data_IF_851611944706
#
_entry.id   IF_851611944706
#
_cell.length_a   1.000
_cell.length_b   1.000
_cell.length_c   1.000
_cell.angle_alpha   90.00
_cell.angle_beta   90.00
_cell.angle_gamma   90.00
#
_symmetry.space_group_name_H-M   'P 1'
#
loop_
_entity.id
_entity.type
_entity.pdbx_description
1 polymer ?
#
# COMPACT_ATOMS: atom_id res chain seq x y z
N UNK A 1 20.29 -0.34 -10.56
CA UNK A 1 18.92 -0.70 -9.98
C UNK A 1 18.02 -1.52 -10.98
N UNK A 2 17.24 -2.53 -9.84
CA UNK A 2 16.60 -3.49 -10.79
C UNK A 2 15.54 -3.30 -11.53
N UNK A 3 14.83 -2.48 -10.90
CA UNK A 3 14.24 -1.08 -12.25
C UNK A 3 13.81 0.17 -10.99
N UNK A 4 13.75 1.29 -12.78
CA UNK A 4 13.48 2.45 -11.98
C UNK A 4 11.98 3.57 -11.48
N UNK A 5 12.03 3.74 -10.69
CA UNK A 5 10.96 4.25 -9.94
C UNK A 5 9.92 5.15 -10.61
N UNK A 6 9.44 4.20 -11.74
CA UNK A 6 8.41 5.15 -12.68
C UNK A 6 6.92 6.34 -12.21
N UNK A 7 6.74 6.02 -10.96
CA UNK A 7 5.87 6.71 -10.18
C UNK A 7 6.55 8.02 -10.05
N UNK A 8 7.31 7.77 -9.29
CA UNK A 8 8.44 9.24 -9.14
C UNK A 8 9.30 9.93 -9.71
N UNK A 9 9.49 9.17 -10.76
CA UNK A 9 10.43 9.81 -12.12
C UNK A 9 9.79 10.89 -12.28
N UNK A 10 10.49 12.24 -12.38
CA UNK A 10 10.13 13.53 -12.82
C UNK A 10 11.13 14.22 -13.54
N UNK A 11 10.66 15.36 -15.05
CA UNK A 11 12.09 16.02 -15.17
C UNK A 11 11.43 17.67 -15.46
N UNK A 12 12.12 18.48 -15.42
CA UNK A 12 11.70 19.70 -16.00
C UNK A 12 12.33 20.61 -16.37
N UNK A 13 12.48 21.27 -17.49
CA UNK A 13 13.45 21.84 -18.47
C UNK A 13 13.36 23.61 -17.98
N UNK A 14 13.83 24.12 -17.46
CA UNK A 14 13.75 25.57 -17.35
C UNK A 14 15.13 26.42 -17.95
N UNK A 15 15.06 27.88 -17.96
CA UNK A 15 15.95 28.72 -18.05
C UNK A 15 16.12 28.26 -19.93
N UNK A 16 15.00 28.17 -20.61
CA UNK A 16 15.15 28.21 -21.82
C UNK A 16 16.04 26.56 -23.04
N UNK A 17 15.64 25.67 -21.48
CA UNK A 17 16.73 24.13 -21.98
C UNK A 17 17.93 24.34 -21.76
N UNK A 18 18.14 25.45 -21.02
CA UNK A 18 19.73 25.72 -20.70
C UNK A 18 19.98 24.69 -19.13
N UNK A 19 19.25 24.41 -18.57
CA UNK A 19 18.90 23.70 -17.82
C UNK A 19 17.54 22.55 -17.06
N UNK A 20 18.02 21.52 -16.67
CA UNK A 20 17.72 20.13 -16.64
C UNK A 20 17.19 19.92 -15.03
N UNK A 21 16.36 20.09 -14.28
CA UNK A 21 15.54 19.13 -13.52
C UNK A 21 15.48 18.11 -13.25
N UNK A 22 16.23 16.59 -12.95
CA UNK A 22 16.41 15.80 -13.15
C UNK A 22 16.13 14.82 -11.54
N UNK A 23 15.23 13.93 -11.52
CA UNK A 23 15.25 13.11 -10.25
C UNK A 23 15.87 11.60 -10.64
N UNK A 24 16.39 10.91 -9.84
CA UNK A 24 17.03 10.01 -9.84
C UNK A 24 17.27 9.34 -8.72
N UNK A 25 17.33 8.05 -8.12
CA UNK A 25 17.41 7.29 -7.07
C UNK A 25 18.87 6.70 -7.07
N UNK A 26 19.91 7.31 -7.52
CA UNK A 26 21.09 6.93 -7.23
C UNK A 26 22.20 6.62 -6.13
N UNK A 27 21.49 7.30 -5.68
CA UNK A 27 22.04 6.92 -4.08
C UNK A 27 21.03 6.45 -3.11
N UNK A 28 20.18 6.14 -3.48
CA UNK A 28 18.93 5.03 -3.14
C UNK A 28 17.76 5.35 -2.35
N UNK A 29 17.97 6.93 -2.16
CA UNK A 29 16.62 7.54 -2.35
C UNK A 29 16.50 8.20 -3.67
N UNK A 30 14.96 8.55 -3.95
CA UNK A 30 14.42 9.28 -4.91
C UNK A 30 14.89 11.21 -4.41
N UNK A 31 15.98 11.63 -5.26
CA UNK A 31 16.56 13.08 -5.41
C UNK A 31 16.58 14.20 -6.70
N UNK A 32 16.13 15.23 -6.09
CA UNK A 32 16.26 15.87 -7.44
C UNK A 32 17.50 16.72 -7.88
N UNK A 33 18.03 16.59 -8.76
CA UNK A 33 19.81 16.94 -9.55
C UNK A 33 19.32 17.91 -10.05
N UNK A 34 20.00 19.40 -10.48
CA UNK A 34 20.26 20.11 -11.68
C UNK A 34 21.68 19.48 -12.25
N UNK A 35 21.31 19.92 -13.59
CA UNK A 35 22.13 19.83 -14.50
C UNK A 35 22.00 21.21 -15.61
N UNK A 36 23.27 21.09 -16.56
CA UNK A 36 23.44 21.89 -17.21
C UNK A 36 22.56 21.22 -18.58
N UNK A 37 22.68 21.99 -19.60
CA UNK A 37 21.71 21.38 -21.10
C UNK A 37 23.24 20.53 -21.88
N UNK A 38 24.08 20.45 -21.47
CA UNK A 38 25.48 19.19 -21.88
C UNK A 38 25.41 18.34 -21.09
N UNK A 39 24.44 17.85 -19.96
CA UNK A 39 24.42 16.75 -19.01
C UNK A 39 25.39 16.75 -17.94
N UNK A 40 26.26 17.55 -17.95
CA UNK A 40 27.06 18.45 -16.49
C UNK A 40 25.80 18.26 -15.29
N UNK A 41 26.50 17.83 -14.53
CA UNK A 41 25.82 18.05 -13.28
C UNK A 41 26.24 19.31 -12.34
N UNK A 42 25.65 19.73 -11.61
CA UNK A 42 25.30 21.40 -11.24
C UNK A 42 25.55 20.90 -9.77
N UNK A 43 24.74 20.45 -9.34
CA UNK A 43 24.35 19.85 -7.81
C UNK A 43 23.53 19.27 -7.70
N UNK A 44 23.29 18.28 -6.26
CA UNK A 44 21.99 17.80 -6.12
C UNK A 44 21.53 19.31 -5.24
N UNK A 45 19.49 19.11 -5.64
CA UNK A 45 18.65 20.46 -5.29
C UNK A 45 18.26 19.73 -3.75
N UNK A 46 17.24 18.51 -3.63
CA UNK A 46 17.19 17.93 -2.74
C UNK A 46 18.35 16.94 -1.82
N UNK A 47 18.06 17.01 -0.33
CA UNK A 47 19.10 16.08 0.20
C UNK A 47 18.91 14.78 0.43
N UNK A 48 19.97 13.71 0.68
CA UNK A 48 19.95 12.03 0.40
C UNK A 48 19.04 11.68 1.54
N UNK A 49 18.69 12.30 2.52
CA UNK A 49 17.86 11.09 3.66
C UNK A 49 16.76 11.73 3.56
N UNK A 50 15.99 12.01 2.69
CA UNK A 50 14.79 11.96 2.40
C UNK A 50 14.18 11.18 0.85
N UNK A 51 13.04 10.95 0.75
CA UNK A 51 12.93 10.57 -0.68
C UNK A 51 12.26 11.97 -1.31
N UNK A 52 12.00 12.34 -2.56
CA UNK A 52 11.64 13.28 -3.09
C UNK A 52 10.62 12.79 -4.19
N UNK A 53 9.24 13.65 -3.64
CA UNK A 53 8.03 13.45 -4.37
C UNK A 53 7.87 14.29 -5.61
N UNK A 54 7.19 15.09 -5.96
CA UNK A 54 5.94 16.13 -6.40
C UNK A 54 6.65 17.24 -5.92
N UNK A 55 7.26 17.82 -7.19
CA UNK A 55 7.56 19.66 -7.24
C UNK A 55 6.04 20.16 -7.34
N UNK A 56 5.41 20.50 -6.09
CA UNK A 56 4.23 21.33 -5.88
C UNK A 56 4.35 23.18 -6.65
N UNK A 57 5.76 23.17 -6.42
CA UNK A 57 5.85 24.86 -7.09
C UNK A 57 7.21 24.96 -7.40
N UNK A 58 7.51 24.98 -8.96
CA UNK A 58 8.94 25.51 -9.49
C UNK A 58 9.03 26.98 -9.75
N UNK A 59 9.61 27.96 -8.76
CA UNK A 59 9.88 29.26 -9.24
C UNK A 59 11.14 29.76 -9.55
N UNK A 60 10.89 29.64 -11.15
CA UNK A 60 12.27 29.57 -11.73
C UNK A 60 13.00 31.23 -11.56
N UNK A 61 12.44 32.75 -11.48
CA UNK A 61 12.64 33.28 -11.24
C UNK A 61 13.70 33.81 -9.75
N UNK A 62 13.29 33.10 -8.70
CA UNK A 62 13.37 33.42 -7.29
C UNK A 62 14.90 31.80 -7.86
N UNK A 63 14.68 30.85 -8.57
CA UNK A 63 15.31 29.86 -7.96
C UNK A 63 15.08 29.34 -6.73
N UNK A 64 13.97 28.45 -6.81
CA UNK A 64 13.57 28.61 -5.62
C UNK A 64 12.03 26.69 -6.23
N UNK A 65 12.02 25.86 -5.14
CA UNK A 65 11.26 24.48 -5.31
C UNK A 65 10.43 24.57 -4.10
N UNK A 66 9.19 24.09 -4.35
CA UNK A 66 8.53 23.39 -3.15
C UNK A 66 7.95 21.89 -3.66
N UNK A 67 8.58 20.73 -2.60
CA UNK A 67 8.64 19.51 -3.39
C UNK A 67 8.22 18.74 -1.84
N UNK A 68 7.21 17.61 -1.89
CA UNK A 68 7.52 16.46 -1.18
C UNK A 68 8.27 16.12 -0.86
N UNK A 69 8.44 15.67 0.18
CA UNK A 69 9.34 14.90 0.86
C UNK A 69 8.66 13.62 1.68
N UNK A 70 9.28 12.47 1.99
CA UNK A 70 9.30 11.26 2.60
C UNK A 70 10.32 10.92 3.71
N UNK A 71 9.81 10.50 4.55
CA UNK A 71 11.20 9.60 5.14
C UNK A 71 12.52 10.27 5.96
N UNK A 72 12.04 11.70 5.86
CA UNK A 72 13.17 12.40 6.90
C UNK A 72 13.04 12.79 8.18
N UNK A 73 11.37 13.41 8.37
CA UNK A 73 11.79 13.36 10.30
C UNK A 73 11.58 12.47 10.91
N UNK A 74 12.80 11.99 11.67
CA UNK A 74 12.97 11.33 12.60
C UNK A 74 11.69 10.75 14.03
N UNK A 75 11.55 10.11 14.21
CA UNK A 75 10.63 9.08 15.08
C UNK A 75 9.08 9.54 14.14
N UNK A 76 8.89 9.64 13.16
CA UNK A 76 7.96 9.60 12.63
C UNK A 76 7.93 8.73 11.07
N UNK A 77 6.45 7.96 11.49
CA UNK A 77 5.98 7.18 9.94
C UNK A 77 6.57 7.75 9.05
N UNK A 78 7.66 6.72 8.42
CA UNK A 78 8.32 7.54 7.16
C UNK A 78 7.40 7.44 5.41
N UNK A 79 5.90 6.68 5.68
CA UNK A 79 5.13 7.03 4.64
C UNK A 79 4.28 8.81 4.65
N UNK A 80 4.68 9.60 6.07
CA UNK A 80 3.81 10.71 6.16
C UNK A 80 4.49 11.90 5.04
N UNK A 81 3.65 12.40 4.23
CA UNK A 81 4.10 13.36 3.46
C UNK A 81 4.48 14.43 3.89
N UNK A 82 4.99 15.51 3.77
CA UNK A 82 5.80 16.76 4.10
C UNK A 82 6.42 17.70 3.00
N UNK A 83 6.19 18.89 3.20
CA UNK A 83 6.54 19.62 2.40
C UNK A 83 7.76 20.45 2.73
N UNK A 84 9.07 20.78 2.03
CA UNK A 84 9.85 21.77 2.04
C UNK A 84 10.33 22.63 0.85
N UNK A 85 10.61 23.99 0.84
CA UNK A 85 11.14 24.49 0.08
C UNK A 85 12.95 24.63 0.28
N UNK A 86 13.26 24.76 -1.04
CA UNK A 86 14.72 24.43 -0.86
C UNK A 86 15.06 25.45 -2.31
N UNK A 87 16.11 26.04 -2.29
CA UNK A 87 17.10 26.49 -3.56
C UNK A 87 17.58 25.26 -4.57
N UNK A 88 17.06 26.00 -6.00
CA UNK A 88 17.91 25.32 -6.99
C UNK A 88 19.07 24.55 -6.72
N UNK A 89 19.79 25.91 -5.97
CA UNK A 89 21.84 25.34 -5.57
C UNK A 89 21.43 24.28 -4.57
N UNK A 90 20.42 23.59 -3.98
CA UNK A 90 20.51 23.09 -2.91
C UNK A 90 20.68 23.70 -1.67
N UNK A 91 20.70 24.48 -1.44
CA UNK A 91 20.81 25.16 -0.17
C UNK A 91 19.06 25.97 0.48
N UNK A 92 19.80 26.37 1.59
CA UNK A 92 17.90 27.03 2.29
C UNK A 92 16.89 25.85 2.39
N UNK A 93 17.17 24.68 2.36
CA UNK A 93 16.35 23.96 2.88
C UNK A 93 15.77 23.92 4.05
N UNK A 94 14.29 24.09 3.43
CA UNK A 94 13.81 24.48 5.16
C UNK A 94 11.87 23.63 4.91
N UNK A 95 11.73 23.17 6.54
CA UNK A 95 10.51 22.17 6.32
C UNK A 95 9.47 23.17 6.01
N UNK A 96 8.11 23.18 5.34
CA UNK A 96 7.13 24.21 5.55
C UNK A 96 5.93 23.36 6.55
N UNK A 97 5.82 22.05 6.45
CA UNK A 97 4.41 21.93 7.14
C UNK A 97 5.32 20.51 7.82
N UNK A 98 5.14 21.55 9.35
CA UNK A 98 5.66 20.56 10.69
C UNK A 98 4.81 20.25 11.69
N UNK A 99 4.58 18.55 11.86
CA UNK A 99 3.84 17.84 12.38
C UNK A 99 3.60 16.60 12.52
N UNK A 100 3.61 15.68 13.76
CA UNK A 100 3.14 14.30 12.89
C UNK A 100 1.95 13.81 12.38
N UNK A 101 1.87 13.81 11.15
CA UNK A 101 1.26 13.71 10.49
C UNK A 101 0.93 13.51 8.60
N UNK A 102 0.41 12.99 7.96
CA UNK A 102 0.61 13.19 6.54
C UNK A 102 -0.08 14.53 6.27
N UNK A 103 0.70 15.52 5.21
CA UNK A 103 0.14 16.82 5.10
C UNK A 103 -0.36 16.98 3.84
N UNK A 104 -1.18 17.99 3.55
CA UNK A 104 -1.58 18.31 1.87
C UNK A 104 -1.83 20.20 2.38
N UNK A 105 -1.15 20.33 1.04
CA UNK A 105 -1.06 21.77 1.23
C UNK A 105 -2.23 22.66 -0.08
N UNK A 106 -2.12 23.95 -0.12
CA UNK A 106 -2.97 24.54 -0.85
C UNK A 106 -1.85 25.44 -1.29
N UNK A 107 -1.10 26.01 -2.33
CA UNK A 107 -0.45 27.41 -2.41
C UNK A 107 -1.32 28.44 -2.53
N UNK A 108 -1.44 29.86 -2.27
CA UNK A 108 -1.67 31.17 -2.39
C UNK A 108 -0.84 31.60 -3.85
N UNK A 109 -2.01 32.11 -4.56
CA UNK A 109 -1.62 32.39 -6.38
C UNK A 109 -0.18 33.35 -5.91
N UNK A 110 0.38 33.85 -5.09
CA UNK A 110 1.27 34.67 -5.02
C UNK A 110 2.62 34.00 -4.35
N UNK A 111 2.33 32.61 -3.48
CA UNK A 111 3.10 31.81 -3.30
C UNK A 111 3.77 32.15 -1.96
N UNK A 112 3.40 33.07 -1.17
CA UNK A 112 3.46 33.56 0.14
C UNK A 112 3.12 32.91 1.21
N UNK A 113 1.99 32.20 1.03
CA UNK A 113 1.37 31.70 2.15
C UNK A 113 0.93 30.06 1.53
N UNK A 114 0.36 29.09 2.10
CA UNK A 114 -0.22 28.22 2.45
C UNK A 114 -0.94 27.53 3.03
N UNK A 115 -1.72 26.67 2.92
CA UNK A 115 -2.86 26.34 3.85
C UNK A 115 -2.05 25.08 4.29
N UNK A 116 -2.24 23.89 5.14
CA UNK A 116 -1.77 22.22 5.26
C UNK A 116 -3.05 22.10 5.99
N UNK A 117 -3.55 21.12 5.53
CA UNK A 117 -4.46 20.49 6.00
C UNK A 117 -3.87 18.93 6.26
N UNK A 118 -3.18 18.63 7.86
CA UNK A 118 -3.00 17.35 7.94
C UNK A 118 -3.38 16.32 9.16
N UNK A 119 -3.66 15.18 9.01
CA UNK A 119 -3.98 14.05 9.63
C UNK A 119 -3.22 13.09 9.72
N UNK A 120 -3.83 11.97 10.72
CA UNK A 120 -3.37 10.66 10.72
C UNK A 120 -4.53 9.77 10.80
N UNK A 121 -4.51 8.73 10.80
CA UNK A 121 -5.49 7.81 10.65
C UNK A 121 -6.01 7.58 11.98
N UNK A 122 -5.52 8.35 13.42
CA UNK A 122 -5.99 7.76 14.78
C UNK A 122 -6.43 9.52 15.14
N UNK A 123 -5.86 10.84 14.52
CA UNK A 123 -6.12 11.99 14.85
C UNK A 123 -6.76 12.85 13.51
N UNK A 124 -8.22 13.13 13.83
CA UNK A 124 -8.94 14.41 12.71
C UNK A 124 -8.00 15.15 11.92
N UNK A 125 -8.51 16.13 11.05
CA UNK A 125 -7.72 16.65 10.04
C UNK A 125 -7.46 17.81 10.75
N UNK A 126 -6.25 18.86 11.15
CA UNK A 126 -6.06 20.15 11.49
C UNK A 126 -5.97 20.97 9.66
N UNK A 127 -6.50 22.21 9.87
CA UNK A 127 -6.08 23.07 8.90
C UNK A 127 -5.38 24.20 9.29
N UNK A 128 -4.06 24.64 9.13
CA UNK A 128 -3.20 25.56 9.41
C UNK A 128 -2.75 26.63 8.14
N UNK A 129 -3.02 28.00 8.49
CA UNK A 129 -2.71 28.94 7.62
C UNK A 129 -0.51 28.96 7.88
N UNK A 130 -0.07 28.90 6.98
CA UNK A 130 1.47 29.06 7.25
C UNK A 130 1.81 29.93 6.29
N UNK A 131 2.61 30.65 6.73
CA UNK A 131 3.52 32.04 6.12
C UNK A 131 4.96 31.32 5.33
N UNK A 132 4.74 31.47 4.25
CA UNK A 132 6.35 30.61 3.60
C UNK A 132 7.57 31.07 4.36
N UNK A 133 7.34 32.48 4.36
CA UNK A 133 8.96 32.64 4.72
C UNK A 133 9.46 32.86 6.36
N UNK A 134 8.19 32.40 7.11
CA UNK A 134 8.27 31.68 8.41
C UNK A 134 7.47 30.77 8.97
N UNK A 135 7.30 29.53 8.74
CA UNK A 135 6.97 28.49 8.95
C UNK A 135 6.48 27.86 10.32
N UNK A 136 7.49 28.38 11.04
CA UNK A 136 7.45 27.92 12.58
C UNK A 136 6.24 28.56 13.23
N UNK A 137 5.68 30.01 12.50
CA UNK A 137 4.16 30.68 13.01
C UNK A 137 3.45 29.97 12.23
N UNK A 138 2.83 29.43 12.32
CA UNK A 138 1.69 29.10 11.55
C UNK A 138 -0.36 29.35 12.56
N UNK A 139 -0.87 29.76 11.68
CA UNK A 139 -2.28 30.56 12.21
C UNK A 139 -3.21 28.48 12.16
N UNK A 140 -3.76 28.44 13.33
CA UNK A 140 -5.02 27.43 13.12
C UNK A 140 -5.78 28.02 12.82
N UNK A 141 -6.84 27.26 11.61
CA UNK A 141 -7.63 28.09 10.58
C UNK A 141 -8.79 27.14 11.08
N UNK A 142 -9.19 26.08 11.31
CA UNK A 142 -9.60 24.71 11.73
C UNK A 142 -9.40 23.79 12.38
N UNK A 143 -10.02 22.84 13.25
CA UNK A 143 -9.69 21.29 13.57
C UNK A 143 -11.38 20.51 13.87
N UNK A 144 -11.05 19.93 12.92
CA UNK A 144 -11.97 18.51 12.78
C UNK A 144 -12.51 17.96 14.84
N UNK A 145 -13.91 17.82 14.69
CA UNK A 145 -14.39 17.79 15.74
C UNK A 145 -14.60 16.21 15.47
N UNK A 146 -14.42 15.40 16.10
CA UNK A 146 -14.71 13.56 16.30
C UNK A 146 -15.52 13.26 17.40
N UNK A 147 -16.19 14.22 18.17
CA UNK A 147 -16.49 14.21 19.61
C UNK A 147 -17.86 12.97 19.36
N UNK A 148 -18.59 13.57 18.61
CA UNK A 148 -19.81 12.71 18.25
C UNK A 148 -20.00 11.56 17.58
N UNK A 149 -18.93 11.36 16.84
CA UNK A 149 -18.02 9.42 17.04
C UNK A 149 -18.05 9.16 17.84
N UNK A 150 -17.61 9.79 18.46
CA UNK A 150 -16.68 9.47 20.27
C UNK A 150 -18.04 8.68 21.24
N UNK A 151 -18.70 10.03 21.36
CA UNK A 151 -20.20 9.41 22.11
C UNK A 151 -20.92 8.61 21.82
N UNK A 152 -21.08 7.86 19.82
CA UNK A 152 -21.55 6.91 19.70
C UNK A 152 -20.45 5.63 19.97
N UNK A 153 -19.38 5.64 20.58
CA UNK A 153 -18.31 4.72 21.11
C UNK A 153 -17.75 4.35 19.73
N UNK A 154 -17.12 5.36 18.71
CA UNK A 154 -16.19 5.03 18.18
C UNK A 154 -14.84 5.08 18.70
N UNK A 155 -14.12 4.36 18.07
CA UNK A 155 -12.59 3.96 18.61
C UNK A 155 -11.51 4.39 17.57
N UNK A 156 -10.93 5.21 17.66
CA UNK A 156 -9.89 5.57 16.44
C UNK A 156 -8.78 4.42 16.08
N UNK A 157 -8.39 3.77 15.32
CA UNK A 157 -7.40 1.91 15.27
C UNK A 157 -6.40 2.75 15.21
N UNK A 158 -5.34 1.14 16.43
CA UNK A 158 -4.25 1.55 16.40
C UNK A 158 -3.15 1.61 15.42
N UNK A 159 -2.08 2.58 14.90
CA UNK A 159 -1.35 2.62 14.40
C UNK A 159 0.30 1.74 15.25
N UNK A 160 0.63 1.06 14.15
CA UNK A 160 1.91 0.47 15.06
C UNK A 160 2.80 0.06 14.06
N UNK A 161 3.94 0.05 14.82
CA UNK A 161 5.20 -0.10 14.13
C UNK A 161 5.71 -1.94 14.58
N UNK A 162 6.26 -2.55 13.79
CA UNK A 162 6.98 -3.85 13.46
C UNK A 162 8.27 -4.19 12.74
N UNK A 163 8.89 -5.05 12.72
CA UNK A 163 10.14 -5.22 12.40
C UNK A 163 9.59 -6.40 11.13
N UNK A 164 9.85 -6.30 9.69
CA UNK A 164 9.61 -7.18 8.74
C UNK A 164 10.19 -8.67 9.47
N UNK A 165 9.90 -9.95 8.82
CA UNK A 165 10.59 -10.67 9.00
C UNK A 165 12.56 -11.22 8.81
N UNK A 166 13.12 -9.74 8.23
CA UNK A 166 14.37 -9.62 8.21
C UNK A 166 15.08 -8.95 9.70
N UNK A 167 13.81 -8.93 10.34
CA UNK A 167 14.28 -8.81 12.07
C UNK A 167 14.82 -7.02 12.12
N UNK A 168 15.30 -6.76 11.26
CA UNK A 168 15.64 -5.25 11.34
C UNK A 168 14.69 -4.22 10.30
N UNK A 169 14.44 -4.63 9.25
CA UNK A 169 13.62 -3.15 8.51
C UNK A 169 12.21 -3.06 9.17
N UNK A 170 11.86 -1.68 9.45
CA UNK A 170 10.85 -1.14 9.98
C UNK A 170 9.04 -1.34 9.10
N UNK A 171 8.50 -1.77 9.40
CA UNK A 171 6.70 -1.87 8.72
C UNK A 171 6.01 -1.21 9.93
N UNK A 172 5.07 -0.56 8.92
CA UNK A 172 4.05 -0.18 9.51
C UNK A 172 2.80 -0.06 9.38
N UNK A 173 1.87 -0.32 9.97
CA UNK A 173 0.09 -0.54 9.93
C UNK A 173 -0.49 0.03 10.66
N UNK A 174 -1.90 -0.48 10.73
CA UNK A 174 -3.06 -0.13 11.37
C UNK A 174 -3.69 -1.23 11.71
N UNK A 175 -4.12 -1.56 13.21
CA UNK A 175 -5.28 -2.09 13.44
C UNK A 175 -6.47 -1.93 13.77
N UNK A 176 -7.76 -2.61 13.76
CA UNK A 176 -8.85 -1.62 13.39
C UNK A 176 -8.94 -2.95 14.44
N UNK A 177 -9.66 -2.40 15.76
CA UNK A 177 -10.51 -3.30 16.87
C UNK A 177 -12.14 -3.01 17.92
N UNK A 178 -12.95 -4.28 17.45
CA UNK A 178 -13.92 -4.14 18.08
C UNK A 178 -14.15 -3.10 19.04
N UNK A 179 -15.27 -1.80 19.11
CA UNK A 179 -15.26 -0.65 20.67
C UNK A 179 -15.78 -1.09 21.30
N UNK A 180 -16.15 -2.59 21.69
CA UNK A 180 -16.38 -3.25 23.02
C UNK A 180 -15.65 -4.29 23.16
N UNK A 181 -14.21 -4.18 22.91
CA UNK A 181 -13.29 -5.03 23.19
C UNK A 181 -12.96 -5.49 24.18
N UNK A 182 -13.18 -6.65 24.48
CA UNK A 182 -12.83 -7.23 25.89
C UNK A 182 -11.76 -7.90 25.82
N UNK A 183 -10.58 -7.92 26.51
CA UNK A 183 -9.00 -8.50 26.19
C UNK A 183 -9.02 -9.77 26.81
N UNK A 184 -9.64 -10.50 27.35
CA UNK A 184 -10.14 -11.61 28.20
C UNK A 184 -10.63 -12.69 27.81
N UNK A 185 -11.05 -12.68 26.05
CA UNK A 185 -11.50 -13.05 24.90
C UNK A 185 -10.56 -13.08 23.82
N UNK A 186 -10.77 -14.56 23.13
CA UNK A 186 -9.64 -14.39 21.65
C UNK A 186 -10.42 -14.01 20.27
N UNK A 187 -9.76 -13.34 19.77
CA UNK A 187 -10.56 -12.67 18.53
C UNK A 187 -9.48 -13.31 16.93
N UNK A 188 -10.47 -13.62 16.48
CA UNK A 188 -10.05 -14.28 14.96
C UNK A 188 -8.97 -12.66 14.40
N UNK A 189 -8.33 -12.88 13.86
CA UNK A 189 -7.33 -11.98 13.14
C UNK A 189 -7.61 -11.68 11.55
N UNK A 190 -7.13 -10.91 10.78
CA UNK A 190 -8.07 -10.70 9.48
C UNK A 190 -6.88 -9.28 8.59
N UNK A 191 -6.38 -10.07 7.99
CA UNK A 191 -5.22 -9.01 7.12
C UNK A 191 -6.07 -8.56 5.64
N UNK A 192 -6.16 -7.69 5.77
CA UNK A 192 -6.61 -6.72 4.24
C UNK A 192 -5.27 -6.18 3.74
N UNK A 193 -4.93 -6.84 2.54
CA UNK A 193 -3.53 -6.77 1.70
C UNK A 193 -3.83 -6.29 0.17
N UNK A 194 -2.44 -5.12 -0.04
CA UNK A 194 -2.17 -4.81 -1.43
C UNK A 194 -0.92 -4.99 -1.67
N UNK A 195 -0.23 -5.82 -1.76
CA UNK A 195 1.48 -5.32 -1.58
C UNK A 195 1.67 -4.75 -3.42
N UNK A 196 1.14 -4.42 -4.02
CA UNK A 196 1.72 -3.52 -4.93
C UNK A 196 2.90 -2.79 -4.98
N UNK A 197 3.90 -3.27 -6.06
CA UNK A 197 5.56 -2.61 -5.99
C UNK A 197 5.06 -1.38 -6.39
N UNK A 198 4.19 -0.77 -6.70
CA UNK A 198 3.87 0.93 -7.04
C UNK A 198 3.04 1.35 -5.57
N UNK A 199 2.41 0.82 -4.90
CA UNK A 199 1.74 1.01 -3.91
C UNK A 199 1.19 0.08 -2.89
N UNK A 200 1.13 0.27 -1.47
CA UNK A 200 0.66 -0.54 -0.61
C UNK A 200 -0.88 -0.72 0.02
N UNK A 201 -1.27 0.58 -0.74
CA UNK A 201 -2.76 0.85 -0.47
C UNK A 201 -2.90 1.54 1.12
N UNK A 202 -2.42 1.28 1.92
CA UNK A 202 -2.70 1.72 3.74
C UNK A 202 -2.89 3.22 3.64
N UNK A 203 -3.80 3.54 4.30
CA UNK A 203 -4.33 4.85 4.34
C UNK A 203 -3.45 5.78 5.40
N UNK A 204 -3.07 6.85 5.24
CA UNK A 204 -2.47 7.59 5.87
C UNK A 204 -3.13 8.59 6.97
N UNK A 205 -4.51 9.21 6.06
CA UNK A 205 -4.85 10.96 6.24
C UNK A 205 -6.26 9.83 7.21
N UNK A 206 -6.63 10.55 8.16
CA UNK A 206 -7.90 10.21 8.46
C UNK A 206 -9.09 9.74 7.69
N UNK A 207 -9.57 8.87 8.43
CA UNK A 207 -11.28 8.40 7.84
C UNK A 207 -11.74 7.21 9.01
N UNK A 208 -12.90 7.68 9.03
CA UNK A 208 -13.76 6.90 9.93
C UNK A 208 -13.50 5.63 10.07
N UNK A 209 -14.33 4.79 8.43
CA UNK A 209 -13.83 3.31 8.15
C UNK A 209 -13.15 3.53 6.52
N UNK A 210 -11.87 2.55 6.59
CA UNK A 210 -11.41 2.31 5.43
C UNK A 210 -11.44 1.24 4.85
N UNK A 211 -11.85 0.89 3.71
CA UNK A 211 -12.33 -0.47 2.81
C UNK A 211 -13.19 -1.24 3.63
N UNK A 212 -14.04 -0.77 4.40
CA UNK A 212 -15.03 -1.03 5.72
C UNK A 212 -13.82 -2.07 6.43
N UNK A 213 -12.61 -1.85 6.88
CA UNK A 213 -12.09 -2.38 7.79
C UNK A 213 -12.53 -2.58 9.28
N UNK A 214 -12.68 -1.19 9.71
CA UNK A 214 -13.46 -0.50 10.92
C UNK A 214 -14.55 -1.42 11.16
N UNK A 215 -15.57 -1.76 10.44
CA UNK A 215 -16.97 -2.15 10.29
C UNK A 215 -16.97 -3.72 10.17
N UNK A 216 -15.73 -4.10 9.30
CA UNK A 216 -15.40 -5.40 9.86
C UNK A 216 -14.93 -5.97 11.32
N UNK A 217 -13.75 -5.20 11.67
CA UNK A 217 -13.65 -5.44 13.04
C UNK A 217 -14.92 -5.45 13.89
N UNK A 218 -15.98 -4.18 14.09
CA UNK A 218 -17.16 -4.25 14.82
C UNK A 218 -17.86 -5.85 14.91
N UNK A 219 -18.15 -6.65 14.10
CA UNK A 219 -18.55 -8.34 13.99
C UNK A 219 -17.80 -9.39 15.05
N UNK A 220 -16.80 -8.90 15.64
CA UNK A 220 -15.37 -9.37 16.54
C UNK A 220 -14.38 -9.81 16.00
N UNK A 221 -13.88 -9.09 15.07
CA UNK A 221 -12.84 -9.34 14.36
C UNK A 221 -11.27 -8.18 15.02
N UNK A 222 -10.20 -8.67 14.99
CA UNK A 222 -9.37 -7.92 14.98
C UNK A 222 -8.79 -8.00 13.55
N UNK A 223 -9.03 -6.76 12.35
CA UNK A 223 -8.30 -6.25 11.35
C UNK A 223 -7.02 -5.70 11.11
N UNK A 224 -6.18 -6.17 10.74
CA UNK A 224 -4.88 -5.10 10.15
C UNK A 224 -4.83 -5.17 8.56
N UNK A 225 -4.01 -4.15 8.56
CA UNK A 225 -3.46 -3.25 7.29
C UNK A 225 -2.49 -3.11 7.72
N UNK A 226 -1.27 -3.60 6.68
CA UNK A 226 0.57 -3.38 6.86
C UNK A 226 0.58 -3.61 5.75
N UNK A 227 1.77 -2.63 5.79
CA UNK A 227 2.72 -2.80 4.72
C UNK A 227 4.16 -3.61 4.12
N UNK A 228 4.59 -4.58 3.24
CA UNK A 228 5.77 -5.28 3.72
C UNK A 228 6.73 -4.50 2.58
N UNK A 229 7.86 -5.03 3.21
CA UNK A 229 8.92 -4.77 2.08
C UNK A 229 8.55 -5.17 0.35
N UNK A 230 8.93 -4.06 -0.66
CA UNK A 230 8.46 -3.91 -2.33
C UNK A 230 7.28 -3.01 -2.34
N UNK A 231 6.21 -2.94 -1.22
CA UNK A 231 5.23 -2.23 -1.50
C UNK A 231 5.31 -0.61 -1.33
N UNK A 232 6.17 -0.26 -0.86
CA UNK A 232 6.14 1.29 -1.12
C UNK A 232 6.85 2.02 -1.89
N UNK A 233 6.90 2.63 -2.90
CA UNK A 233 8.28 3.86 -3.57
C UNK A 233 8.90 4.91 -2.64
N UNK A 234 8.30 4.94 -2.01
CA UNK A 234 8.58 6.22 -1.32
C UNK A 234 9.79 6.46 0.19
N UNK A 235 9.70 4.68 0.16
CA UNK A 235 10.95 4.36 1.20
C UNK A 235 12.02 4.31 1.10
N UNK A 236 12.37 4.48 -0.84
CA UNK A 236 13.65 4.48 -1.34
C UNK A 236 13.98 2.96 -2.21
N UNK A 237 14.89 3.14 -2.98
CA UNK A 237 15.03 1.97 -3.95
C UNK A 237 15.39 0.52 -3.54
N UNK A 238 15.88 0.47 -2.18
CA UNK A 238 15.93 -1.45 -1.90
C UNK A 238 14.96 -1.38 -1.03
N UNK A 239 13.93 -0.83 -0.77
CA UNK A 239 12.70 -1.54 -0.36
C UNK A 239 11.66 -1.59 -1.53
N UNK A 240 11.14 -1.07 -2.38
CA UNK A 240 10.41 -0.92 -3.35
C UNK A 240 10.64 -1.56 -4.51
N UNK A 241 12.14 -1.78 -4.33
CA UNK A 241 13.05 -3.24 -5.52
C UNK A 241 12.65 -4.64 -4.81
N UNK A 242 12.38 -4.60 -3.35
CA UNK A 242 12.52 -5.94 -2.95
C UNK A 242 11.93 -6.80 -3.66
N UNK A 243 10.91 -7.14 -3.94
CA UNK A 243 10.38 -7.72 -4.97
C UNK A 243 10.58 -7.87 -6.29
N UNK A 244 11.53 -7.51 -6.70
CA UNK A 244 12.35 -7.64 -8.16
C UNK A 244 12.88 -9.28 -8.53
N UNK A 245 11.95 -9.74 -9.50
CA UNK A 245 12.27 -11.23 -9.45
C UNK A 245 11.66 -12.34 -8.68
N UNK A 246 10.99 -11.73 -7.95
CA UNK A 246 10.12 -12.26 -6.48
C UNK A 246 8.90 -12.23 -6.97
N UNK A 247 8.09 -11.56 -7.74
CA UNK A 247 6.67 -10.64 -7.60
C UNK A 247 5.38 -11.65 -6.69
N UNK A 248 5.76 -12.86 -6.93
CA UNK A 248 4.60 -13.59 -5.99
C UNK A 248 4.76 -13.75 -4.75
N UNK A 249 5.66 -14.14 -4.51
CA UNK A 249 5.82 -14.47 -2.86
C UNK A 249 7.16 -13.68 -2.17
N UNK A 250 6.95 -12.01 -2.21
CA UNK A 250 7.96 -11.29 -1.63
C UNK A 250 7.21 -10.63 -0.49
N UNK A 251 5.96 -10.31 -0.50
CA UNK A 251 5.17 -9.93 0.78
C UNK A 251 4.60 -10.96 1.64
N UNK A 252 4.86 -12.29 1.34
CA UNK A 252 4.47 -13.21 2.64
C UNK A 252 4.72 -13.52 3.53
N UNK A 253 5.80 -12.90 3.59
CA UNK A 253 6.54 -13.82 5.12
C UNK A 253 6.85 -12.67 5.93
N UNK A 254 6.54 -11.09 5.53
CA UNK A 254 6.40 -9.95 6.47
C UNK A 254 4.84 -9.77 6.56
N UNK A 255 3.89 -10.05 5.66
CA UNK A 255 2.81 -10.55 6.68
C UNK A 255 2.19 -11.20 7.31
N UNK A 256 3.03 -12.67 7.26
CA UNK A 256 2.77 -13.60 8.79
C UNK A 256 3.10 -13.51 9.50
N UNK A 257 4.76 -12.74 9.53
CA UNK A 257 5.52 -12.64 10.49
C UNK A 257 4.86 -11.08 11.09
N UNK A 258 4.01 -10.57 10.84
CA UNK A 258 3.20 -8.70 11.21
C UNK A 258 2.07 -9.37 12.37
N UNK A 259 1.62 -10.75 11.68
CA UNK A 259 0.36 -11.20 12.43
C UNK A 259 0.87 -11.56 13.71
N UNK A 260 1.99 -12.70 13.63
CA UNK A 260 2.38 -13.52 14.46
C UNK A 260 3.15 -12.74 15.75
N UNK A 261 3.63 -11.45 15.11
CA UNK A 261 4.34 -10.27 16.04
C UNK A 261 3.04 -9.74 17.02
N UNK A 262 2.09 -9.26 16.12
CA UNK A 262 1.31 -8.98 16.75
C UNK A 262 0.44 -10.04 18.01
N UNK A 263 0.40 -10.87 17.74
CA UNK A 263 -0.24 -12.30 18.67
C UNK A 263 0.67 -11.93 19.54
N UNK A 264 2.06 -12.02 19.59
CA UNK A 264 2.44 -11.97 20.51
C UNK A 264 2.53 -10.78 21.67
N UNK A 265 2.34 -9.52 20.87
CA UNK A 265 2.41 -8.21 21.56
C UNK A 265 0.45 -8.48 22.42
N UNK A 266 -0.27 -8.94 22.27
CA UNK A 266 -1.94 -8.97 22.09
C UNK A 266 -2.08 -9.93 21.98
N UNK A 267 -2.25 -10.59 23.82
CA UNK A 267 -2.96 -12.09 23.81
C UNK A 267 -4.26 -12.34 23.67
N UNK A 268 -5.13 -11.09 23.05
CA UNK A 268 -6.61 -11.37 22.74
C UNK A 268 -6.56 -11.73 21.40
N UNK A 269 -5.53 -11.82 20.40
CA UNK A 269 -5.26 -12.08 18.83
C UNK A 269 -5.31 -13.60 18.72
N UNK A 270 -5.87 -14.47 18.20
CA UNK A 270 -6.07 -16.14 18.10
C UNK A 270 -5.34 -16.51 16.49
N UNK A 271 -4.14 -17.19 16.56
CA UNK A 271 -3.37 -17.69 15.71
C UNK A 271 -4.48 -18.49 15.14
N UNK A 272 -5.22 -19.64 15.62
CA UNK A 272 -5.86 -20.57 14.86
C UNK A 272 -6.96 -20.11 14.34
N UNK A 273 -7.41 -19.15 14.09
CA UNK A 273 -8.57 -18.19 13.34
C UNK A 273 -7.90 -17.15 12.44
N UNK A 274 -6.79 -17.25 11.54
CA UNK A 274 -6.15 -16.55 10.97
C UNK A 274 -7.11 -16.02 9.13
N UNK A 275 -7.64 -14.94 9.28
CA UNK A 275 -8.23 -14.41 7.72
C UNK A 275 -7.26 -13.88 6.79
N UNK A 276 -7.73 -13.87 5.31
CA UNK A 276 -6.84 -12.85 4.37
C UNK A 276 -7.90 -12.46 3.57
N UNK A 277 -7.61 -11.09 3.09
CA UNK A 277 -8.30 -11.02 1.71
C UNK A 277 -7.44 -9.66 1.20
N UNK A 278 -7.98 -9.13 -0.07
CA UNK A 278 -7.66 -8.28 -1.17
C UNK A 278 -8.09 -8.42 -1.96
N UNK A 279 -8.45 -7.48 -3.07
CA UNK A 279 -8.53 -6.68 -4.14
C UNK A 279 -7.26 -6.83 -5.20
N UNK A 280 -7.65 -6.97 -6.82
CA UNK A 280 -6.27 -7.09 -7.48
C UNK A 280 -5.07 -7.72 -7.53
N UNK A 281 -3.98 -6.90 -6.94
CA UNK A 281 -2.50 -7.24 -6.26
C UNK A 281 -2.89 -8.26 -5.23
N UNK A 282 -3.92 -7.71 -3.70
CA UNK A 282 -4.18 -8.05 -3.00
C UNK A 282 -5.18 -9.14 -2.81
N UNK A 283 -5.50 -9.59 -3.98
CA UNK A 283 -6.58 -10.78 -4.51
C UNK A 283 -5.23 -12.09 -4.95
N UNK A 284 -4.31 -11.35 -5.56
CA UNK A 284 -3.25 -12.31 -5.80
C UNK A 284 -2.29 -12.56 -4.61
N UNK A 285 -1.99 -11.78 -3.96
CA UNK A 285 -1.36 -12.41 -2.78
C UNK A 285 -2.15 -13.26 -1.78
N UNK A 286 -3.44 -12.65 -1.02
CA UNK A 286 -4.32 -13.58 -0.60
C UNK A 286 -4.48 -14.99 -0.85
N UNK A 287 -4.32 -15.31 -2.35
CA UNK A 287 -4.22 -16.63 -2.89
C UNK A 287 -3.06 -17.41 -2.96
N UNK A 288 -1.69 -16.29 -2.76
CA UNK A 288 -0.36 -16.76 -2.55
C UNK A 288 -0.38 -16.95 -1.20
N UNK A 289 -0.42 -16.35 -0.17
CA UNK A 289 -0.23 -16.52 0.65
C UNK A 289 -1.05 -17.96 1.50
N UNK A 290 -2.31 -18.18 1.39
CA UNK A 290 -3.10 -19.59 1.33
C UNK A 290 -2.69 -20.40 0.93
N UNK A 291 -1.90 -20.48 -0.05
CA UNK A 291 -1.34 -22.05 -0.93
C UNK A 291 0.49 -21.58 -0.47
N UNK A 292 1.05 -20.97 0.23
CA UNK A 292 2.32 -21.17 0.39
C UNK A 292 2.11 -21.69 1.91
N UNK A 293 1.40 -20.89 2.51
CA UNK A 293 1.31 -21.21 4.29
C UNK A 293 -0.05 -21.59 4.44
N UNK A 294 -0.44 -22.46 3.96
CA UNK A 294 -1.87 -23.42 4.10
C UNK A 294 -2.19 -23.87 5.53
N UNK A 295 -1.41 -24.12 6.06
CA UNK A 295 -1.66 -24.50 7.84
C UNK A 295 -1.90 -22.85 9.00
N UNK A 296 -1.55 -22.41 8.06
CA UNK A 296 -1.58 -20.83 8.86
C UNK A 296 -2.63 -19.85 8.59
N UNK A 297 -2.97 -19.51 7.30
CA UNK A 297 -4.72 -18.96 6.87
C UNK A 297 -5.78 -19.90 6.35
N UNK A 298 -6.54 -19.74 7.35
CA UNK A 298 -7.56 -20.66 7.87
C UNK A 298 -8.97 -20.24 6.31
N UNK A 299 -9.12 -18.78 6.22
CA UNK A 299 -9.84 -18.59 5.35
C UNK A 299 -9.49 -17.18 4.45
N UNK A 300 -9.78 -17.28 3.24
CA UNK A 300 -9.14 -16.02 2.03
C UNK A 300 -10.43 -15.76 1.02
N UNK A 301 -10.70 -14.62 0.94
CA UNK A 301 -11.07 -13.79 -0.15
C UNK A 301 -10.51 -13.02 -0.90
N UNK A 302 -10.26 -13.63 -2.36
CA UNK A 302 -9.50 -12.89 -3.65
C UNK A 302 -10.38 -12.72 -4.36
N UNK A 303 -10.75 -10.90 -4.29
CA UNK A 303 -10.81 -10.62 -5.12
C UNK A 303 -10.59 -10.31 -6.71
N UNK A 304 -10.82 -10.19 -8.16
CA UNK A 304 -10.08 -9.58 -9.31
C UNK A 304 -8.33 -9.53 -8.97
N UNK A 305 -8.36 -11.10 -8.98
CA UNK A 305 -6.56 -11.37 -8.26
C UNK A 305 -6.28 -11.34 -9.80
N UNK A 306 -5.06 -11.44 -10.05
CA UNK A 306 -4.18 -11.48 -11.26
C UNK A 306 -3.21 -12.64 -11.42
N UNK A 307 -3.90 -13.92 -10.71
CA UNK A 307 -3.29 -15.20 -10.46
C UNK A 307 -2.60 -15.12 -11.37
N UNK A 308 -2.21 -15.26 -12.29
CA UNK A 308 -1.07 -15.55 -14.04
C UNK A 308 -0.49 -14.11 -14.18
N UNK A 309 0.55 -13.78 -13.91
CA UNK A 309 0.66 -12.45 -14.56
C UNK A 309 1.86 -12.65 -15.63
N UNK A 310 1.89 -13.59 -16.16
CA UNK A 310 2.37 -13.92 -17.25
C UNK A 310 1.55 -13.27 -18.41
N UNK A 311 0.26 -13.58 -18.32
CA UNK A 311 -1.35 -12.74 -18.83
C UNK A 311 -1.73 -11.48 -18.46
N UNK A 312 -0.72 -10.93 -17.39
CA UNK A 312 -1.40 -9.52 -17.11
C UNK A 312 -0.56 -8.54 -18.37
N UNK A 313 -0.68 -7.41 -18.06
CA UNK A 313 0.16 -6.18 -18.80
C UNK A 313 1.84 -6.22 -18.67
N UNK A 314 2.06 -6.97 -19.89
CA UNK A 314 3.79 -7.02 -20.20
C UNK A 314 4.66 -6.25 -19.52
N UNK A 315 4.28 -4.58 -19.61
CA UNK A 315 5.14 -4.40 -19.20
C UNK A 315 5.77 -3.53 -17.78
N UNK A 316 4.42 -4.00 -16.90
CA UNK A 316 4.40 -3.96 -16.31
C UNK A 316 5.20 -5.10 -15.30
N UNK A 317 4.61 -6.92 -15.98
CA UNK A 317 5.39 -7.96 -15.32
C UNK A 317 7.15 -7.91 -15.47
N UNK A 318 7.55 -7.02 -16.86
CA UNK A 318 8.88 -6.72 -16.80
C UNK A 318 9.53 -5.76 -16.03
N UNK A 319 9.12 -4.44 -15.94
CA UNK A 319 9.20 -3.95 -14.92
C UNK A 319 9.61 -4.00 -13.46
N UNK A 320 8.78 -4.73 -12.90
CA UNK A 320 8.26 -5.52 -11.60
C UNK A 320 9.48 -6.37 -10.91
N UNK A 321 8.93 -7.58 -11.95
CA UNK A 321 9.89 -9.07 -11.92
C UNK A 321 10.89 -9.00 -12.71
N UNK A 322 10.77 -8.24 -13.83
CA UNK A 322 12.81 -7.98 -14.74
C UNK A 322 12.23 -8.76 -15.42
N UNK A 323 13.29 -9.03 -16.35
CA UNK A 323 13.65 -10.02 -17.88
C UNK A 323 14.96 -11.17 -17.46
N UNK A 324 14.99 -11.28 -17.85
CA UNK A 324 16.41 -12.43 -18.29
C UNK A 324 16.86 -12.64 -19.60
N UNK A 325 17.95 -12.18 -19.68
CA UNK A 325 19.05 -12.45 -21.18
C UNK A 325 18.95 -13.83 -21.21
N UNK A 326 19.27 -14.44 -22.44
CA UNK A 326 19.41 -15.32 -22.95
C UNK A 326 20.25 -15.59 -24.36
N UNK A 327 21.45 -15.79 -24.28
CA UNK A 327 22.43 -15.75 -25.25
C UNK A 327 22.61 -17.39 -25.75
N UNK A 328 21.87 -17.47 -27.08
CA UNK A 328 21.71 -18.92 -27.87
C UNK A 328 23.44 -18.83 -27.63
N UNK A 329 24.06 -20.17 -27.50
CA UNK A 329 25.58 -20.45 -27.80
C UNK A 329 26.28 -20.57 -29.21
N UNK A 330 25.16 -21.41 -30.25
CA UNK A 330 25.24 -21.66 -31.66
C UNK A 330 25.20 -20.43 -32.26
N UNK A 331 23.98 -19.88 -32.50
CA UNK A 331 23.43 -18.45 -33.22
C UNK A 331 23.99 -17.62 -32.74
N UNK A 332 24.56 -17.25 -31.44
CA UNK A 332 24.71 -16.12 -31.13
C UNK A 332 23.99 -15.36 -30.67
N UNK A 333 22.43 -15.39 -30.91
CA UNK A 333 21.21 -14.14 -30.95
C UNK A 333 20.58 -14.43 -29.30
N UNK A 334 20.78 -13.34 -28.97
CA UNK A 334 20.18 -13.07 -27.40
C UNK A 334 18.09 -12.61 -27.65
N UNK A 335 17.81 -13.38 -26.87
CA UNK A 335 16.16 -13.25 -26.74
C UNK A 335 16.24 -13.05 -24.60
N UNK A 336 15.04 -12.57 -24.63
CA UNK A 336 14.74 -12.32 -23.62
C UNK A 336 13.34 -13.07 -22.79
N UNK A 337 13.44 -13.49 -22.03
CA UNK A 337 12.19 -13.69 -21.37
C UNK A 337 12.03 -13.59 -19.56
N UNK A 338 10.71 -13.52 -19.15
CA UNK A 338 9.74 -12.82 -18.20
C UNK A 338 9.03 -13.76 -17.48
N UNK A 339 9.39 -14.45 -17.07
CA UNK A 339 8.43 -15.58 -16.18
C UNK A 339 8.33 -15.36 -14.85
N UNK A 340 6.67 -15.06 -14.75
CA UNK A 340 6.99 -14.67 -13.16
C UNK A 340 6.00 -16.41 -12.75
N UNK A 341 6.31 -16.94 -11.52
CA UNK A 341 5.52 -17.59 -10.39
C UNK A 341 4.05 -17.11 -10.52
N UNK A 342 2.92 -18.34 -10.65
CA UNK A 342 1.80 -18.44 -10.57
C UNK A 342 1.52 -18.75 -9.16
N UNK A 343 0.09 -18.39 -9.03
CA UNK A 343 -0.85 -19.02 -8.36
C UNK A 343 -1.56 -20.57 -8.58
N UNK A 344 -1.14 -21.21 -9.71
CA UNK A 344 -2.08 -21.57 -10.13
C UNK A 344 -0.87 -23.00 -9.86
N UNK A 345 0.26 -22.73 -10.16
CA UNK A 345 1.57 -23.94 -9.56
C UNK A 345 1.04 -24.24 -8.24
N UNK A 346 0.73 -23.89 -7.78
CA UNK A 346 0.74 -24.00 -6.26
C UNK A 346 -0.99 -24.91 -5.62
N UNK A 347 -1.98 -24.66 -6.59
CA UNK A 347 -3.50 -24.91 -6.46
C UNK A 347 -3.46 -26.31 -5.28
N UNK A 348 -2.59 -27.10 -5.62
CA UNK A 348 -3.01 -28.67 -4.63
C UNK A 348 -2.29 -28.32 -3.28
N UNK A 349 -1.87 -26.97 -2.36
CA UNK A 349 -1.70 -26.65 -1.58
C UNK A 349 -2.73 -26.47 -0.78
N UNK A 350 -3.84 -25.77 -1.33
CA UNK A 350 -5.19 -25.47 -0.74
C UNK A 350 -5.54 -26.07 0.51
N UNK A 351 -5.61 -25.73 1.88
CA UNK A 351 -6.54 -26.28 2.88
C UNK A 351 -7.51 -25.71 3.39
N UNK A 352 -7.38 -24.44 4.09
CA UNK A 352 -8.38 -23.62 4.05
C UNK A 352 -9.33 -22.91 2.96
N UNK A 353 -10.32 -22.58 3.55
CA UNK A 353 -11.71 -21.88 2.96
C UNK A 353 -11.06 -20.58 2.07
N UNK A 354 -11.36 -20.78 0.74
CA UNK A 354 -11.15 -19.85 -0.64
C UNK A 354 -12.65 -19.46 -1.16
N UNK A 355 -12.61 -17.87 -1.29
CA UNK A 355 -13.49 -17.15 -2.22
C UNK A 355 -12.97 -16.95 -3.39
N UNK A 356 -12.78 -16.99 -4.34
CA UNK A 356 -12.55 -16.58 -5.83
C UNK A 356 -13.74 -15.22 -6.21
N UNK A 357 -13.25 -14.11 -6.49
CA UNK A 357 -14.78 -13.28 -6.82
C UNK A 357 -13.61 -12.64 -8.12
N UNK A 358 -14.53 -12.46 -8.88
CA UNK A 358 -14.40 -11.45 -10.55
C UNK A 358 -15.45 -10.53 -11.33
N UNK A 359 -15.06 -9.58 -11.66
CA UNK A 359 -16.13 -8.90 -12.40
C UNK A 359 -16.23 -9.69 -13.95
N UNK A 360 -17.47 -9.64 -14.69
CA UNK A 360 -17.24 -10.52 -16.01
C UNK A 360 -16.89 -9.54 -16.78
N UNK A 361 -17.14 -7.90 -16.75
CA UNK A 361 -15.99 -7.19 -17.82
C UNK A 361 -14.99 -6.59 -16.90
N UNK A 362 -14.12 -7.12 -16.70
CA UNK A 362 -13.04 -6.85 -15.87
C UNK A 362 -11.51 -6.02 -17.37
N UNK A 363 -11.77 -5.30 -17.48
CA UNK A 363 -10.83 -4.89 -18.50
C UNK A 363 -9.38 -5.03 -17.96
N UNK A 364 -9.59 -4.72 -16.96
CA UNK A 364 -7.71 -4.62 -16.01
C UNK A 364 -7.30 -5.92 -15.91
N UNK A 365 -7.61 -6.47 -15.04
CA UNK A 365 -7.45 -8.16 -14.94
C UNK A 365 -8.39 -9.01 -15.14
N UNK A 366 -8.36 -9.60 -16.93
CA UNK A 366 -9.05 -10.11 -17.10
C UNK A 366 -9.69 -11.16 -16.32
N UNK A 367 -10.84 -11.71 -16.11
CA UNK A 367 -11.65 -12.84 -15.96
C UNK A 367 -11.15 -14.33 -15.59
N UNK A 368 -10.61 -14.37 -16.77
CA UNK A 368 -9.88 -15.80 -17.16
C UNK A 368 -8.46 -15.94 -16.33
N UNK A 369 -7.73 -15.01 -15.78
CA UNK A 369 -6.76 -15.35 -14.81
C UNK A 369 -7.47 -16.26 -13.46
N UNK A 370 -8.43 -15.52 -13.12
CA UNK A 370 -9.34 -16.25 -11.59
C UNK A 370 -9.69 -17.69 -12.87
N UNK A 371 -10.32 -18.04 -13.69
CA UNK A 371 -10.70 -18.76 -14.17
C UNK A 371 -9.85 -20.16 -14.28
N UNK A 372 -8.52 -19.86 -14.53
CA UNK A 372 -6.94 -20.53 -14.86
C UNK A 372 -6.96 -21.27 -13.29
N UNK A 373 -6.77 -20.31 -12.70
CA UNK A 373 -6.94 -20.62 -11.18
C UNK A 373 -8.03 -21.32 -10.92
N UNK A 374 -9.70 -21.29 -11.19
CA UNK A 374 -10.23 -22.52 -10.58
C UNK A 374 -10.20 -23.69 -11.26
N UNK A 375 -9.75 -23.79 -12.49
CA UNK A 375 -9.63 -25.55 -13.05
C UNK A 375 -8.34 -26.27 -12.36
N UNK A 376 -7.18 -25.01 -11.74
CA UNK A 376 -6.52 -25.87 -11.43
C UNK A 376 -6.59 -26.13 -9.82
N UNK A 377 -7.39 -25.59 -9.02
CA UNK A 377 -7.96 -25.71 -7.93
C UNK A 377 -8.86 -27.20 -8.13
N UNK A 378 -9.57 -27.06 -9.20
CA UNK A 378 -10.49 -28.22 -9.85
C UNK A 378 -9.64 -29.49 -10.21
N UNK A 379 -8.38 -29.41 -10.94
CA UNK A 379 -7.47 -30.63 -11.22
C UNK A 379 -7.09 -30.88 -10.02
N UNK A 380 -6.80 -30.40 -9.05
CA UNK A 380 -5.88 -30.67 -7.85
C UNK A 380 -7.37 -31.17 -6.79
N UNK A 381 -8.34 -31.36 -7.07
CA UNK A 381 -9.36 -31.97 -6.40
C UNK A 381 -9.65 -31.28 -5.08
N UNK A 382 -9.52 -29.86 -4.91
CA UNK A 382 -9.90 -28.94 -3.86
C UNK A 382 -11.08 -28.01 -4.41
N UNK A 383 -11.84 -27.69 -3.10
CA UNK A 383 -12.67 -27.15 -2.70
C UNK A 383 -12.76 -25.56 -2.41
N UNK A 384 -13.62 -24.95 -3.26
CA UNK A 384 -13.13 -23.45 -3.02
C UNK A 384 -14.77 -22.87 -3.31
N UNK A 385 -15.00 -21.57 -3.03
CA UNK A 385 -16.23 -20.90 -3.29
C UNK A 385 -15.86 -19.68 -4.54
N UNK A 386 -16.60 -19.58 -5.44
CA UNK A 386 -16.63 -18.20 -6.80
C UNK A 386 -17.63 -17.74 -6.97
N UNK A 387 -17.70 -16.11 -6.95
CA UNK A 387 -18.28 -15.47 -6.93
C UNK A 387 -17.90 -14.52 -8.65
N UNK A 388 -18.93 -14.46 -9.48
CA UNK A 388 -18.55 -14.20 -10.93
C UNK A 388 -19.79 -12.83 -10.38
N UNK A 389 -19.37 -11.41 -10.24
CA UNK A 389 -19.99 -9.98 -10.42
C UNK A 389 -20.76 -10.20 -12.36
N UNK A 390 -21.83 -9.78 -12.21
CA UNK A 390 -22.47 -9.54 -13.65
C UNK A 390 -21.92 -8.10 -13.75
N UNK A 391 -21.76 -7.84 -14.88
CA UNK A 391 -21.34 -6.39 -15.09
C UNK A 391 -20.91 -5.77 -14.47
N UNK A 392 -19.71 -5.68 -13.77
CA UNK A 392 -18.97 -5.17 -12.76
C UNK A 392 -17.32 -5.34 -13.79
N UNK A 393 -16.72 -4.31 -13.39
CA UNK A 393 -15.57 -4.29 -14.29
C UNK A 393 -14.48 -4.27 -12.95
N UNK A 394 -13.52 -4.04 -12.85
CA UNK A 394 -11.92 -4.43 -12.31
C UNK A 394 -12.30 -3.68 -10.68
N UNK A 395 -13.08 -2.50 -10.82
CA UNK A 395 -13.75 -2.07 -9.13
C UNK A 395 -14.92 -3.40 -8.91
N UNK A 396 -15.06 -4.43 -8.37
CA UNK A 396 -16.31 -5.17 -7.58
C UNK A 396 -17.00 -4.24 -6.57
N UNK A 397 -16.32 -3.88 -5.71
CA UNK A 397 -16.97 -3.10 -4.58
C UNK A 397 -17.97 -2.35 -4.61
N UNK A 398 -19.50 -3.16 -4.09
CA UNK A 398 -20.21 -2.73 -4.23
C UNK A 398 -20.57 -2.87 -2.65
N UNK A 399 -22.06 -2.36 -2.03
CA UNK A 399 -22.39 -3.26 -1.00
C UNK A 399 -22.78 -4.60 -0.91
N UNK A 400 -22.72 -5.25 -2.35
CA UNK A 400 -23.36 -6.50 -1.94
C UNK A 400 -21.83 -7.29 -1.62
N UNK A 401 -20.61 -7.32 -2.32
CA UNK A 401 -19.61 -7.27 -2.08
C UNK A 401 -19.03 -7.40 -0.77
N UNK A 402 -19.21 -6.12 -0.15
CA UNK A 402 -18.61 -6.04 1.30
C UNK A 402 -19.45 -7.12 1.95
N UNK A 403 -20.65 -6.84 1.51
CA UNK A 403 -21.53 -7.83 2.99
C UNK A 403 -21.11 -9.04 2.35
N UNK A 404 -20.66 -9.63 1.25
CA UNK A 404 -20.48 -11.06 1.29
C UNK A 404 -18.87 -11.47 1.72
N UNK A 405 -18.17 -10.57 1.67
CA UNK A 405 -17.06 -10.21 2.68
C UNK A 405 -17.40 -10.71 4.27
N UNK A 406 -18.05 -10.04 4.56
CA UNK A 406 -18.86 -9.46 6.16
C UNK A 406 -18.96 -11.14 6.42
N UNK A 407 -19.99 -12.07 6.12
CA UNK A 407 -20.93 -13.25 5.86
C UNK A 407 -19.97 -14.22 5.63
N UNK A 408 -18.63 -14.02 4.68
CA UNK A 408 -18.03 -15.38 4.41
C UNK A 408 -16.90 -15.07 5.61
N UNK A 409 -16.46 -14.49 6.28
CA UNK A 409 -15.70 -14.40 7.57
C UNK A 409 -16.62 -14.81 8.91
N UNK A 410 -17.20 -14.37 9.07
CA UNK A 410 -18.39 -14.53 9.93
C UNK A 410 -18.33 -16.00 10.11
N UNK A 411 -18.93 -16.73 8.94
CA UNK A 411 -19.19 -18.22 9.19
C UNK A 411 -18.20 -18.89 8.98
N UNK A 412 -17.32 -18.86 8.57
CA UNK A 412 -15.64 -19.39 8.85
C UNK A 412 -14.79 -19.04 9.81
N UNK A 413 -15.27 -17.97 10.39
CA UNK A 413 -14.36 -17.56 11.19
C UNK A 413 -14.66 -17.79 12.84
N UNK A 414 -15.92 -16.88 12.94
CA UNK A 414 -16.82 -17.04 14.43
C UNK A 414 -17.50 -18.05 14.48
N UNK A 415 -18.18 -18.81 13.43
CA UNK A 415 -19.16 -19.73 13.61
C UNK A 415 -19.09 -20.60 12.97
N UNK A 416 -17.77 -21.50 12.52
CA UNK A 416 -17.81 -22.78 12.17
C UNK A 416 -18.76 -23.65 12.41
N UNK A 417 -19.62 -23.66 13.30
CA UNK A 417 -20.93 -24.77 13.13
C UNK A 417 -21.88 -24.43 12.06
N UNK A 418 -22.03 -23.84 11.37
CA UNK A 418 -22.88 -23.51 10.66
C UNK A 418 -24.52 -23.03 10.94
N UNK A 419 -24.14 -21.98 12.18
CA UNK A 419 -25.65 -21.56 11.91
C UNK A 419 -25.82 -20.51 11.01
N UNK A 420 -27.09 -20.26 10.48
CA UNK A 420 -27.46 -19.35 9.35
C UNK A 420 -26.85 -17.76 10.51
N UNK A 421 -26.64 -17.15 9.67
CA UNK A 421 -25.90 -15.28 10.32
C UNK A 421 -26.85 -14.60 9.55
N UNK A 422 -27.39 -13.86 10.09
CA UNK A 422 -28.03 -12.60 9.01
C UNK A 422 -27.50 -11.48 9.78
N UNK A 423 -27.22 -10.50 8.75
CA UNK A 423 -26.59 -9.37 9.76
C UNK A 423 -27.06 -8.31 8.84
N UNK A 424 -28.02 -8.03 10.23
CA UNK A 424 -29.12 -6.86 10.46
C UNK A 424 -28.65 -5.43 9.76
N UNK A 425 -28.81 -4.41 8.81
CA UNK A 425 -28.62 -3.43 8.27
C UNK A 425 -29.63 -2.70 8.60
N UNK A 426 -29.55 -1.88 10.09
CA UNK A 426 -29.83 -0.29 10.54
C UNK A 426 -29.94 0.58 9.29
N UNK A 427 -31.12 1.04 8.71
CA UNK A 427 -31.12 2.11 7.69
C UNK A 427 -30.78 3.39 8.40
#
# INVERSE_FOLDING_TARGET
>A
APHMNIQLFKYHLINDGKEIIWWSERNGKGQYFLYDNNGNLKNAITPPDMVAGTIMKLDTLNRTIIVEGYGREKGINPHYRFFYKVNLDGKGFTLLTPGNGTHSIDLSPDGKYLIDNYSRMDMPTASHLIKIASPKKNTVLEESDDSELRELGWKPPVLFQIKAADDSTDLYGIMYLPFNLDTTRLYPIITNVYPGPQDDQIPRAFTVDDNYNQSLAQLGFVVINVGSRGSSQIRGRDFHCFGYGNLRDYPLADDKHAIETLARRYRFIDLDRVGIYGHSGGGFQTVAAMLTYPDFYKVGIAASGNHDNNLYIQWWGETYHGIKSHTDSITGKTFFTCKIPTNNELAKNLKGRLMLITGDVDKNVHPSTTFRLANALMKADKRFDMMVMPGMDHGVGNTYYYNLIRYYFVEHLLNPKKEHIDIIHHK
#
